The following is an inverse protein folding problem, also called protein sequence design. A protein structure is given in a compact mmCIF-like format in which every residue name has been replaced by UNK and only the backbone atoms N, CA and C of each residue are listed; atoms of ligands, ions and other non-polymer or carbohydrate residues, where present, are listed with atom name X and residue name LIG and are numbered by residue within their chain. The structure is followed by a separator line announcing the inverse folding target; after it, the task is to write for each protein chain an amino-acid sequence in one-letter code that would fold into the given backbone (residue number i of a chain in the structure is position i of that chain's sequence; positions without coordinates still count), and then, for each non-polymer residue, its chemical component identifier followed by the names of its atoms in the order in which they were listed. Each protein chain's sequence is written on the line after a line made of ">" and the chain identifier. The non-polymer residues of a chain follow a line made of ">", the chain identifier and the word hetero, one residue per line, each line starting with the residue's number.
data_IF_672720610007
#
_entry.id   IF_672720610007
#
_cell.length_a   1.000
_cell.length_b   1.000
_cell.length_c   1.000
_cell.angle_alpha   90.00
_cell.angle_beta   90.00
_cell.angle_gamma   90.00
#
_symmetry.space_group_name_H-M   'P 1'
#
loop_
_entity.id
_entity.type
_entity.pdbx_description
1 polymer ?
#
# COMPACT_ATOMS: atom_id res chain seq x y z
N UNK A 1 -5.04 8.53 18.68
CA UNK A 1 -6.41 8.08 17.83
C UNK A 1 -5.79 7.40 16.87
N UNK A 2 -6.06 5.93 17.26
CA UNK A 2 -5.73 4.81 16.04
C UNK A 2 -6.18 4.97 14.39
N UNK A 3 -5.36 5.67 13.73
CA UNK A 3 -5.33 5.81 12.17
C UNK A 3 -6.25 4.22 11.65
N UNK A 4 -6.91 5.01 11.13
CA UNK A 4 -8.14 3.39 10.02
C UNK A 4 -7.81 3.53 7.84
N UNK A 5 -7.21 2.23 7.81
CA UNK A 5 -7.24 2.65 6.68
C UNK A 5 -8.90 2.17 5.49
N UNK A 6 -8.60 1.99 4.41
CA UNK A 6 -9.45 1.88 3.47
C UNK A 6 -9.59 -0.03 3.35
N UNK A 7 -9.93 -0.71 3.53
CA UNK A 7 -9.76 -2.19 3.38
C UNK A 7 -10.54 -2.70 1.80
N UNK A 8 -10.17 -3.53 1.19
CA UNK A 8 -10.54 -4.25 -0.25
C UNK A 8 -12.11 -4.56 0.08
N UNK A 9 -12.71 -4.26 0.97
CA UNK A 9 -14.07 -4.40 1.06
C UNK A 9 -14.74 -3.11 0.82
N UNK A 10 -14.14 -1.79 1.32
CA UNK A 10 -14.09 -0.50 1.55
C UNK A 10 -14.81 0.26 2.68
N UNK A 11 -14.54 -1.06 3.75
CA UNK A 11 -14.41 -0.69 4.91
C UNK A 11 -13.51 0.40 5.61
N UNK A 12 -13.48 0.95 6.96
CA UNK A 12 -12.32 1.04 7.53
C UNK A 12 -11.91 0.31 8.50
N UNK A 13 -10.65 0.32 8.44
CA UNK A 13 -10.24 -0.83 8.98
C UNK A 13 -8.18 -0.50 9.63
N UNK A 14 -7.97 -1.85 10.23
CA UNK A 14 -6.30 -1.44 10.51
C UNK A 14 -5.24 -1.42 9.66
N UNK A 15 -4.29 -1.08 9.67
CA UNK A 15 -3.19 -0.93 9.13
C UNK A 15 -2.26 -2.50 9.40
N UNK A 16 -2.03 -2.90 8.40
CA UNK A 16 -0.65 -3.87 8.17
C UNK A 16 0.69 -3.25 8.23
N UNK A 17 1.39 -3.93 8.47
CA UNK A 17 3.13 -3.75 8.27
C UNK A 17 3.38 -4.34 7.65
N UNK A 18 4.47 -3.95 6.62
CA UNK A 18 5.57 -5.02 5.82
C UNK A 18 7.08 -4.49 5.39
N UNK A 19 7.71 -5.19 5.87
CA UNK A 19 9.48 -4.95 5.91
C UNK A 19 10.17 -5.87 5.03
N UNK A 20 10.72 -5.14 4.05
CA UNK A 20 12.16 -5.73 3.80
C UNK A 20 13.77 -5.25 3.88
N UNK A 21 14.50 -6.47 4.36
CA UNK A 21 15.41 -6.17 4.66
C UNK A 21 16.46 -6.35 3.61
N UNK A 22 17.56 -6.02 3.23
CA UNK A 22 18.55 -6.23 2.45
C UNK A 22 19.46 -6.44 3.01
N UNK A 23 20.37 -7.33 2.89
CA UNK A 23 21.37 -7.75 3.79
C UNK A 23 22.80 -8.38 2.71
N UNK A 24 24.08 -8.18 2.44
CA UNK A 24 24.59 -8.98 1.52
C UNK A 24 24.66 -9.94 1.64
N UNK A 25 25.47 -10.97 0.32
CA UNK A 25 25.31 -12.39 0.82
C UNK A 25 26.38 -12.71 1.38
N UNK A 26 25.68 -13.83 2.04
CA UNK A 26 26.46 -14.91 3.19
C UNK A 26 25.93 -14.14 4.70
N UNK A 27 25.00 -12.78 5.18
CA UNK A 27 24.48 -12.67 5.88
C UNK A 27 23.24 -13.43 5.30
N UNK A 28 22.14 -14.15 6.73
CA UNK A 28 21.36 -14.89 6.71
C UNK A 28 20.63 -14.74 7.98
N UNK A 29 19.22 -15.38 7.90
CA UNK A 29 18.26 -15.62 8.88
C UNK A 29 18.55 -16.27 10.36
N UNK A 30 18.98 -15.91 11.36
CA UNK A 30 19.21 -17.02 12.20
C UNK A 30 18.14 -17.87 12.71
N UNK A 31 18.42 -19.19 12.90
CA UNK A 31 17.60 -20.59 12.41
C UNK A 31 17.33 -20.22 14.14
N UNK A 32 16.14 -21.02 14.74
CA UNK A 32 14.84 -20.92 15.62
C UNK A 32 15.94 -21.48 17.16
N UNK A 33 17.00 -22.22 16.43
CA UNK A 33 17.52 -22.67 17.14
C UNK A 33 19.33 -21.62 17.99
N UNK A 34 19.42 -20.99 16.84
CA UNK A 34 20.36 -19.94 17.13
C UNK A 34 20.18 -19.06 17.77
N UNK A 35 18.98 -18.49 17.90
CA UNK A 35 18.52 -17.50 18.83
C UNK A 35 18.47 -17.62 20.55
N UNK A 36 18.97 -16.72 21.06
CA UNK A 36 19.27 -16.86 22.40
C UNK A 36 17.65 -16.86 22.96
N UNK A 37 16.85 -17.26 24.19
CA UNK A 37 15.73 -17.86 24.64
C UNK A 37 15.59 -16.22 25.10
N UNK A 38 16.21 -15.11 25.74
CA UNK A 38 15.83 -13.81 25.94
C UNK A 38 15.33 -12.90 24.41
N UNK A 39 15.71 -13.09 23.58
CA UNK A 39 15.61 -12.96 22.28
C UNK A 39 13.96 -13.42 21.21
N UNK A 40 13.64 -14.52 21.74
CA UNK A 40 12.85 -15.71 21.15
C UNK A 40 11.42 -14.57 21.31
N UNK A 41 11.82 -13.94 22.95
CA UNK A 41 10.34 -13.38 23.39
C UNK A 41 9.85 -12.24 22.53
N UNK A 42 10.75 -11.24 22.09
CA UNK A 42 10.86 -10.34 21.41
C UNK A 42 10.37 -10.41 19.86
N UNK A 43 10.76 -11.68 19.52
CA UNK A 43 10.26 -12.35 17.99
C UNK A 43 9.42 -13.33 17.57
N UNK A 44 8.73 -13.45 18.59
CA UNK A 44 7.49 -14.32 18.86
C UNK A 44 6.13 -13.12 18.63
N UNK A 45 5.48 -13.43 17.04
CA UNK A 45 4.17 -13.65 16.82
C UNK A 45 3.38 -12.25 17.78
N UNK A 46 3.37 -11.32 17.82
CA UNK A 46 2.14 -10.28 18.92
C UNK A 46 1.34 -9.89 18.00
N UNK A 47 0.33 -9.70 17.77
CA UNK A 47 -0.77 -9.39 17.03
C UNK A 47 -0.69 -8.03 16.30
N UNK A 48 -0.61 -8.19 14.99
CA UNK A 48 0.05 -7.18 13.93
C UNK A 48 -0.45 -5.79 14.24
N UNK A 49 -1.64 -5.43 15.38
CA UNK A 49 -1.97 -4.06 15.76
C UNK A 49 -0.71 -3.31 16.71
N UNK A 50 0.11 -4.19 16.98
CA UNK A 50 1.29 -3.64 17.66
C UNK A 50 2.88 -3.54 17.12
N UNK A 51 3.20 -3.76 15.96
CA UNK A 51 4.09 -3.54 15.31
C UNK A 51 4.01 -2.01 15.11
N UNK A 52 4.80 -1.27 15.71
CA UNK A 52 5.75 0.07 15.58
C UNK A 52 7.52 -0.73 15.95
N UNK A 53 7.84 -1.48 15.99
CA UNK A 53 8.89 -2.17 16.29
C UNK A 53 8.87 -3.52 15.55
N UNK A 54 10.30 -4.13 14.76
CA UNK A 54 10.42 -5.01 14.37
C UNK A 54 11.89 -5.60 14.83
N UNK A 55 12.01 -6.90 15.28
CA UNK A 55 13.43 -7.75 15.33
C UNK A 55 13.81 -8.55 14.49
N UNK A 56 14.69 -8.22 14.02
CA UNK A 56 15.62 -9.37 12.39
C UNK A 56 16.59 -9.99 13.45
N UNK A 57 16.63 -11.36 13.76
CA UNK A 57 18.04 -11.85 13.89
C UNK A 57 18.59 -12.66 13.11
N UNK A 58 20.01 -11.44 12.75
CA UNK A 58 20.56 -11.95 11.56
C UNK A 58 21.83 -12.41 12.10
N UNK A 59 22.33 -13.25 11.19
CA UNK A 59 23.60 -14.16 11.42
C UNK A 59 24.81 -13.56 10.40
N UNK A 60 25.73 -13.35 10.85
CA UNK A 60 26.75 -12.51 10.34
C UNK A 60 27.26 -14.11 9.65
N UNK A 61 28.16 -13.65 8.10
CA UNK A 61 29.13 -15.01 7.74
C UNK A 61 30.44 -15.05 8.32
N UNK A 62 30.53 -16.32 8.47
CA UNK A 62 31.84 -16.82 9.11
C UNK A 62 33.06 -16.98 7.72
N UNK A 63 34.10 -15.70 8.19
CA UNK A 63 35.01 -15.37 7.54
C UNK A 63 36.31 -16.61 7.65
N UNK A 64 36.04 -17.60 8.20
CA UNK A 64 36.79 -18.83 8.09
C UNK A 64 36.33 -19.82 7.34
N UNK A 65 35.48 -20.08 7.05
CA UNK A 65 34.71 -21.07 5.93
C UNK A 65 34.29 -20.19 4.81
N UNK A 66 33.28 -18.92 4.95
CA UNK A 66 33.18 -18.03 3.82
C UNK A 66 34.40 -17.47 3.29
N UNK A 67 35.16 -17.65 2.04
CA UNK A 67 36.37 -16.95 1.25
C UNK A 67 35.88 -15.42 0.81
N UNK A 68 34.54 -15.27 0.64
CA UNK A 68 34.01 -14.48 -0.68
C UNK A 68 33.45 -13.20 0.94
N UNK A 69 33.50 -13.65 1.92
CA UNK A 69 33.51 -12.77 3.32
C UNK A 69 34.39 -12.31 3.51
N UNK A 70 35.18 -10.79 3.75
CA UNK A 70 35.23 -9.88 4.02
C UNK A 70 35.56 -9.41 5.80
N UNK A 71 36.55 -8.75 6.61
CA UNK A 71 36.40 -8.22 7.51
C UNK A 71 35.90 -6.76 6.95
N UNK A 72 34.61 -6.18 6.40
CA UNK A 72 34.63 -4.77 5.93
C UNK A 72 33.43 -4.04 6.23
N UNK A 73 33.08 -2.71 6.37
CA UNK A 73 31.94 -2.13 6.55
C UNK A 73 31.08 -2.41 5.62
N UNK A 74 29.93 -3.05 6.16
CA UNK A 74 28.69 -3.90 4.70
C UNK A 74 27.47 -2.40 5.34
N UNK A 75 26.72 -2.00 4.13
CA UNK A 75 25.36 -1.18 4.22
C UNK A 75 24.44 -2.00 4.27
N UNK A 76 23.50 -1.79 4.94
CA UNK A 76 22.24 -2.66 5.41
C UNK A 76 20.96 -1.69 4.86
N UNK A 77 20.41 -2.28 3.75
CA UNK A 77 18.86 -1.28 3.35
C UNK A 77 18.20 -2.17 3.84
N UNK A 78 16.97 -1.15 3.96
CA UNK A 78 15.83 -1.39 4.77
C UNK A 78 14.64 -0.76 4.01
N UNK A 79 13.89 -1.35 3.80
CA UNK A 79 12.49 -0.83 2.86
C UNK A 79 11.27 -1.25 4.25
N UNK A 80 10.71 -0.68 4.14
CA UNK A 80 9.20 -0.27 5.47
C UNK A 80 7.71 0.24 4.65
N UNK A 81 6.82 -0.30 4.72
CA UNK A 81 5.66 -0.30 4.13
C UNK A 81 4.21 -0.57 4.72
N UNK A 82 3.91 0.60 5.28
CA UNK A 82 2.27 0.75 6.49
C UNK A 82 0.92 0.99 5.48
N UNK A 83 0.19 -0.09 5.46
CA UNK A 83 -1.19 -0.01 4.66
C UNK A 83 -1.17 -0.33 3.35
N UNK A 84 -2.49 -0.45 2.86
CA UNK A 84 -2.04 -0.62 1.42
C UNK A 84 -1.65 0.19 0.69
N UNK A 85 -0.88 -0.22 -1.03
CA UNK A 85 -0.71 0.24 -2.19
C UNK A 85 -1.72 0.99 -2.46
N UNK A 86 -1.56 2.15 -3.83
CA UNK A 86 -2.73 2.45 -4.70
C UNK A 86 -2.56 1.70 -6.00
N UNK A 87 -1.76 1.19 -6.47
CA UNK A 87 -1.36 0.64 -7.64
C UNK A 87 -1.34 -0.98 -7.52
N UNK A 88 -1.80 -2.00 -8.45
CA UNK A 88 -1.55 -3.07 -8.45
C UNK A 88 -0.70 -3.33 -9.59
N UNK A 89 -0.35 -4.82 -9.33
CA UNK A 89 1.29 -5.48 -10.29
C UNK A 89 0.92 -5.24 -12.03
N UNK A 90 -0.54 -5.44 -12.18
CA UNK A 90 -1.21 -5.11 -13.88
C UNK A 90 -0.98 -3.27 -13.95
N UNK A 91 -0.93 -2.31 -13.17
CA UNK A 91 -1.01 -1.21 -13.34
C UNK A 91 -2.66 -0.95 -13.23
N UNK A 92 -2.92 -1.27 -12.77
CA UNK A 92 -5.24 -0.83 -12.24
C UNK A 92 -5.04 -0.22 -10.62
N UNK A 93 -5.60 0.28 -10.30
CA UNK A 93 -5.89 1.39 -9.30
C UNK A 93 -6.47 0.65 -8.47
N UNK A 94 -6.02 0.79 -7.40
CA UNK A 94 -6.70 0.02 -5.79
C UNK A 94 -7.42 1.27 -5.10
N UNK A 95 -8.74 0.44 -4.70
CA UNK A 95 -9.57 1.44 -4.03
C UNK A 95 -8.86 2.60 -2.30
N UNK A 96 -7.37 2.38 -2.78
CA UNK A 96 -7.00 3.34 -1.62
C UNK A 96 -5.83 4.65 -2.51
N UNK A 97 -6.73 4.90 -3.26
CA UNK A 97 -6.20 5.62 -3.86
C UNK A 97 -6.82 6.97 -4.49
N UNK A 98 -6.31 7.96 -5.06
CA UNK A 98 -7.31 9.42 -5.71
C UNK A 98 -7.73 8.83 -7.09
N UNK A 99 -8.66 9.09 -7.29
CA UNK A 99 -9.71 9.02 -8.69
C UNK A 99 -9.36 10.47 -9.02
N UNK A 100 -9.03 10.39 -10.55
CA UNK A 100 -9.22 12.09 -11.08
C UNK A 100 -9.93 11.72 -12.40
N UNK A 101 -10.60 12.41 -12.94
CA UNK A 101 -11.14 13.40 -14.25
C UNK A 101 -10.39 13.11 -15.24
N UNK A 102 -11.02 11.92 -16.28
CA UNK A 102 -10.93 11.72 -17.34
C UNK A 102 -10.36 12.80 -18.31
N UNK A 103 -11.59 13.07 -18.26
CA UNK A 103 -11.58 14.64 -19.24
C UNK A 103 -12.29 16.00 -18.70
N UNK A 104 -11.68 16.82 -19.42
CA UNK A 104 -12.90 18.26 -18.98
C UNK A 104 -13.56 18.67 -19.17
N UNK A 105 -14.66 18.36 -18.35
CA UNK A 105 -16.19 18.90 -18.71
C UNK A 105 -16.98 18.87 -17.21
N UNK A 106 -18.18 19.50 -17.39
CA UNK A 106 -19.08 19.24 -16.77
C UNK A 106 -19.81 17.88 -16.34
N UNK A 107 -20.60 17.63 -15.01
CA UNK A 107 -20.61 16.41 -14.30
C UNK A 107 -22.31 16.66 -14.52
N UNK A 108 -22.08 15.27 -15.56
CA UNK A 108 -23.82 15.38 -16.04
C UNK A 108 -24.68 14.68 -14.66
N UNK A 109 -24.16 13.30 -13.95
CA UNK A 109 -24.89 12.66 -13.44
C UNK A 109 -23.59 11.58 -12.45
N UNK A 110 -24.48 11.36 -10.96
CA UNK A 110 -23.67 10.69 -10.36
C UNK A 110 -24.50 9.77 -9.73
N UNK A 111 -23.80 8.40 -9.81
CA UNK A 111 -24.58 7.19 -8.96
C UNK A 111 -24.26 6.79 -8.11
N UNK A 112 -24.72 6.35 -7.07
CA UNK A 112 -23.90 5.84 -5.69
C UNK A 112 -24.23 3.85 -6.00
N UNK A 113 -23.50 3.23 -6.13
CA UNK A 113 -23.59 1.98 -6.34
C UNK A 113 -24.34 0.96 -5.21
N UNK A 114 -25.09 -0.39 -5.34
CA UNK A 114 -25.29 -0.88 -4.07
C UNK A 114 -24.87 -1.47 -3.07
N UNK A 115 -23.37 -1.56 -3.11
CA UNK A 115 -22.12 -2.26 -3.09
C UNK A 115 -21.15 -1.09 -2.33
N UNK A 116 -21.58 -0.20 -2.57
CA UNK A 116 -20.85 1.33 -2.59
C UNK A 116 -19.64 1.62 -3.98
N UNK A 117 -19.35 2.39 -3.59
CA UNK A 117 -18.83 3.22 -5.13
C UNK A 117 -19.90 4.15 -5.70
N UNK A 118 -18.82 4.91 -6.74
CA UNK A 118 -19.58 5.74 -8.08
C UNK A 118 -19.54 5.49 -9.02
N UNK A 119 -20.34 5.90 -9.93
CA UNK A 119 -20.07 6.03 -11.66
C UNK A 119 -20.43 7.46 -12.25
N UNK A 120 -19.52 8.17 -12.45
CA UNK A 120 -19.64 9.67 -12.65
C UNK A 120 -19.64 9.83 -14.08
N UNK A 121 -20.77 9.93 -14.27
CA UNK A 121 -21.45 10.34 -16.44
C UNK A 121 -20.87 11.60 -16.44
N UNK A 122 -19.89 11.79 -17.66
CA UNK A 122 -19.58 13.33 -17.76
C UNK A 122 -20.51 13.22 -19.30
N UNK A 123 -20.78 14.10 -19.63
CA UNK A 123 -21.04 14.33 -21.05
C UNK A 123 -19.67 15.31 -22.05
N UNK A 124 -19.04 14.73 -23.52
CA UNK A 124 -18.51 15.22 -23.91
C UNK A 124 -19.19 15.67 -25.11
N UNK A 125 -19.39 17.29 -24.80
CA UNK A 125 -20.16 17.79 -26.01
C UNK A 125 -19.27 18.06 -26.99
N UNK A 126 -18.03 17.89 -27.03
CA UNK A 126 -17.64 17.51 -29.12
C UNK A 126 -18.06 16.32 -29.72
N UNK A 127 -17.84 15.24 -29.32
CA UNK A 127 -18.48 14.60 -30.18
C UNK A 127 -19.60 13.60 -29.93
N UNK A 128 -20.53 13.70 -29.02
CA UNK A 128 -21.68 12.88 -28.51
C UNK A 128 -21.21 11.69 -27.59
N UNK A 129 -19.94 12.22 -27.01
CA UNK A 129 -19.51 10.65 -27.05
C UNK A 129 -19.71 10.77 -25.11
N UNK A 130 -20.54 9.60 -24.68
CA UNK A 130 -20.47 9.73 -22.84
C UNK A 130 -18.81 8.92 -21.93
N UNK A 131 -18.59 9.51 -21.44
CA UNK A 131 -17.57 9.21 -20.61
C UNK A 131 -17.78 8.30 -19.33
N UNK A 132 -17.79 7.41 -18.71
CA UNK A 132 -18.46 7.02 -17.66
C UNK A 132 -16.76 6.83 -17.04
N UNK A 133 -16.40 7.20 -15.57
CA UNK A 133 -15.81 6.95 -14.67
C UNK A 133 -16.44 6.19 -13.51
N UNK A 134 -15.98 5.03 -13.50
CA UNK A 134 -16.11 4.32 -12.06
C UNK A 134 -15.04 4.56 -11.06
N UNK A 135 -15.49 4.28 -9.55
CA UNK A 135 -15.03 4.50 -8.77
C UNK A 135 -15.79 3.18 -7.63
N UNK A 136 -14.25 2.45 -7.11
CA UNK A 136 -14.48 1.08 -6.27
C UNK A 136 -15.23 1.93 -4.73
N UNK A 137 -15.58 1.03 -4.09
CA UNK A 137 -16.27 1.05 -2.68
C UNK A 137 -14.98 1.21 -1.82
N UNK A 138 -15.21 3.06 -1.04
CA UNK A 138 -14.31 3.05 0.20
C UNK A 138 -13.55 4.77 -0.24
N UNK A 139 -14.06 5.35 -1.77
CA UNK A 139 -13.51 6.39 -1.25
C UNK A 139 -14.43 7.59 -1.50
N UNK A 140 -14.50 8.73 -0.66
CA UNK A 140 -15.13 9.70 -1.10
C UNK A 140 -15.06 10.84 -2.00
N UNK A 141 -16.66 11.17 -2.61
CA UNK A 141 -16.53 11.81 -4.07
C UNK A 141 -16.53 13.59 -2.82
N UNK A 142 -16.13 14.01 -3.85
CA UNK A 142 -15.62 15.62 -3.44
C UNK A 142 -16.87 16.22 -4.37
N UNK A 143 -16.85 16.18 -5.43
CA UNK A 143 -17.27 17.01 -6.37
C UNK A 143 -19.13 16.36 -6.86
N UNK A 144 -19.91 17.71 -6.80
CA UNK A 144 -20.99 17.23 -7.13
C UNK A 144 -21.52 17.44 -8.58
N UNK A 145 -23.14 17.21 -8.61
CA UNK A 145 -23.76 17.32 -9.93
C UNK A 145 -23.74 18.35 -10.51
N UNK A 146 -23.18 19.22 -11.66
CA UNK A 146 -23.19 20.07 -12.53
C UNK A 146 -22.33 20.51 -11.97
N UNK A 147 -21.36 20.59 -11.36
CA UNK A 147 -20.06 21.16 -11.16
C UNK A 147 -18.73 20.86 -12.60
N UNK A 148 -17.87 21.60 -12.75
CA UNK A 148 -17.01 21.75 -13.71
C UNK A 148 -15.68 20.96 -13.18
N UNK A 149 -15.14 20.03 -14.07
CA UNK A 149 -14.02 19.18 -13.79
C UNK A 149 -12.70 19.32 -14.60
N UNK A 150 -11.80 20.17 -14.90
CA UNK A 150 -10.66 19.78 -15.53
C UNK A 150 -10.11 18.16 -15.76
N UNK A 151 -9.78 17.93 -16.70
CA UNK A 151 -9.05 16.77 -16.98
C UNK A 151 -7.46 16.41 -15.64
N UNK A 152 -7.84 15.35 -14.84
CA UNK A 152 -6.61 15.25 -13.89
C UNK A 152 -6.89 15.84 -12.48
N UNK A 153 -8.39 16.89 -12.11
CA UNK A 153 -8.92 17.26 -10.89
C UNK A 153 -9.18 15.88 -10.18
N UNK A 154 -9.02 15.81 -9.18
CA UNK A 154 -9.73 14.97 -7.90
C UNK A 154 -11.10 14.96 -8.44
N UNK A 155 -11.96 13.69 -7.87
CA UNK A 155 -13.02 13.83 -8.20
C UNK A 155 -13.73 13.86 -6.78
#
# INVERSE_FOLDING_TARGET
>A
MQIKQVLANGKKGSLNVEVVLIVLEGFELASSDQIPPEMKEKIGSVPGKKYIEMVFPILSPDLATNKEAHSLKYPIYVGGNRGRGQIYPDGSKSNNTVYNASITRKVSKTFCKDKGGYEIKIDDISDGHKVVDIFPTGSQLLISEGESAMHGHQW
#
